data_IF_274854169058
#
_entry.id   IF_274854169058
#
_cell.length_a   1.000
_cell.length_b   1.000
_cell.length_c   1.000
_cell.angle_alpha   90.00
_cell.angle_beta   90.00
_cell.angle_gamma   90.00
#
_symmetry.space_group_name_H-M   'P 1'
#
loop_
_entity.id
_entity.type
_entity.pdbx_description
1 polymer ?
#
# COMPACT_ATOMS: atom_id res chain seq x y z
N UNK A 1 -11.42 0.95 19.22
CA UNK A 1 -11.51 1.11 17.78
C UNK A 1 -10.43 0.60 16.80
N UNK A 2 -10.68 -0.35 15.83
CA UNK A 2 -10.31 -1.47 15.21
C UNK A 2 -9.44 -0.67 13.92
N UNK A 3 -8.27 -0.16 13.69
CA UNK A 3 -7.52 0.05 12.40
C UNK A 3 -7.98 -1.07 11.37
N UNK A 4 -8.43 -0.88 10.17
CA UNK A 4 -7.69 -1.72 9.00
C UNK A 4 -6.18 -1.11 8.73
N UNK A 5 -5.10 -2.59 8.22
CA UNK A 5 -3.66 -2.50 8.10
C UNK A 5 -3.39 -1.40 7.01
N UNK A 6 -4.12 -0.81 5.92
CA UNK A 6 -4.17 0.12 5.30
C UNK A 6 -4.32 1.35 6.14
N UNK A 7 -5.10 1.36 7.09
CA UNK A 7 -5.54 2.87 7.81
C UNK A 7 -4.01 3.15 8.59
N UNK A 8 -4.05 2.21 9.23
CA UNK A 8 -2.60 1.89 10.13
C UNK A 8 -1.58 2.45 9.39
N UNK A 9 -1.46 2.28 8.24
CA UNK A 9 0.06 2.22 7.24
C UNK A 9 -0.15 3.77 6.56
N UNK A 10 -1.15 4.41 6.36
CA UNK A 10 -1.49 5.87 5.47
C UNK A 10 -1.55 6.42 7.03
N UNK A 11 -1.88 6.78 8.34
CA UNK A 11 -1.15 7.20 9.29
C UNK A 11 0.10 7.28 10.07
N UNK A 12 0.77 6.30 9.99
CA UNK A 12 2.58 5.79 9.93
C UNK A 12 3.32 6.85 8.38
N UNK A 13 2.86 6.91 7.48
CA UNK A 13 3.12 7.53 6.60
C UNK A 13 3.27 9.04 7.10
N UNK A 14 2.23 9.11 7.41
CA UNK A 14 2.20 10.79 7.74
C UNK A 14 2.87 11.22 8.89
N UNK A 15 3.19 10.48 9.64
CA UNK A 15 4.19 10.82 10.84
C UNK A 15 6.07 10.34 10.71
N UNK A 16 5.93 10.23 9.24
CA UNK A 16 7.25 9.94 8.07
C UNK A 16 7.95 8.69 8.93
N UNK A 17 7.06 7.29 9.32
CA UNK A 17 6.91 6.26 9.73
C UNK A 17 7.47 5.12 8.35
N UNK A 18 9.18 4.99 8.21
CA UNK A 18 8.74 4.46 6.84
C UNK A 18 7.84 3.20 6.84
N UNK A 19 7.06 3.03 5.35
CA UNK A 19 5.82 1.88 5.44
C UNK A 19 6.37 1.65 3.92
N UNK A 20 6.04 0.43 3.75
CA UNK A 20 6.38 -0.13 2.56
C UNK A 20 5.28 0.31 1.09
N UNK A 21 5.76 1.00 0.12
CA UNK A 21 4.90 1.76 -0.48
C UNK A 21 4.09 0.93 -1.84
N UNK A 22 2.91 1.14 -1.09
CA UNK A 22 1.56 0.03 -1.89
C UNK A 22 0.65 0.93 -1.95
N UNK A 23 0.07 0.61 -3.52
CA UNK A 23 -1.49 0.96 -3.44
C UNK A 23 -2.68 0.37 -3.44
N UNK A 24 -3.74 0.72 -3.11
CA UNK A 24 -4.79 -0.34 -2.28
C UNK A 24 -5.70 -0.36 -3.93
N UNK A 25 -5.31 -1.56 -4.80
CA UNK A 25 -6.38 -1.59 -5.89
C UNK A 25 -7.38 -2.84 -5.47
N UNK A 26 -8.78 -1.89 -6.47
CA UNK A 26 -10.11 -2.05 -6.24
C UNK A 26 -10.44 -3.28 -7.84
N UNK A 27 -9.47 -3.88 -8.12
CA UNK A 27 -9.59 -4.48 -9.92
C UNK A 27 -8.22 -5.50 -9.49
N UNK A 28 -8.06 -6.20 -10.78
CA UNK A 28 -6.37 -7.02 -10.60
C UNK A 28 -5.82 -6.54 -11.80
N UNK A 29 -6.36 -5.41 -12.80
CA UNK A 29 -5.87 -4.71 -13.32
C UNK A 29 -4.97 -3.28 -12.87
N UNK A 30 -5.31 -3.00 -11.36
CA UNK A 30 -5.11 -1.66 -10.95
C UNK A 30 -3.80 -2.59 -10.59
N UNK A 31 -3.96 -3.53 -9.64
CA UNK A 31 -3.06 -4.19 -8.51
C UNK A 31 -1.74 -4.89 -9.80
N UNK A 32 -1.78 -5.02 -10.87
CA UNK A 32 -0.84 -5.56 -12.02
C UNK A 32 0.12 -4.29 -12.48
N UNK A 33 -0.68 -3.30 -12.33
CA UNK A 33 -0.02 -1.83 -12.67
C UNK A 33 0.87 -1.12 -11.57
N UNK A 34 0.18 -1.49 -10.48
CA UNK A 34 0.74 -0.97 -9.17
C UNK A 34 2.14 -1.85 -9.04
N UNK A 35 1.64 -3.40 -9.13
CA UNK A 35 3.35 -4.09 -9.16
C UNK A 35 4.24 -3.42 -10.19
N UNK A 36 3.99 -3.54 -11.35
CA UNK A 36 5.19 -2.86 -12.65
C UNK A 36 5.57 -1.62 -11.74
N UNK A 37 4.46 -0.74 -10.96
CA UNK A 37 5.11 0.99 -10.66
C UNK A 37 6.21 0.60 -9.81
N UNK A 38 5.52 -0.28 -8.91
CA UNK A 38 6.87 -0.50 -7.60
C UNK A 38 7.96 -1.29 -8.19
N UNK A 39 8.13 -2.34 -9.25
CA UNK A 39 9.33 -2.78 -9.48
C UNK A 39 9.86 -3.98 -8.44
N UNK A 40 9.41 -4.03 -7.63
CA UNK A 40 9.70 -5.03 -6.59
C UNK A 40 8.88 -6.21 -6.31
N UNK A 41 9.32 -7.61 -5.37
CA UNK A 41 8.18 -8.34 -5.93
C UNK A 41 6.95 -8.03 -4.52
N UNK A 42 5.75 -7.97 -5.10
CA UNK A 42 4.95 -7.99 -4.23
C UNK A 42 3.84 -9.03 -3.61
N UNK A 43 3.18 -8.67 -2.64
CA UNK A 43 2.52 -9.58 -1.89
C UNK A 43 0.83 -9.33 -1.02
#
# INVERSE_FOLDING_TARGET
MRLLEHQAKAVFAKYGIPVPRGRVARTPDEAARVAHELGVPVA
#
